data_IF_914375672846
#
_entry.id   IF_914375672846
#
_cell.length_a   1.000
_cell.length_b   1.000
_cell.length_c   1.000
_cell.angle_alpha   90.00
_cell.angle_beta   90.00
_cell.angle_gamma   90.00
#
_symmetry.space_group_name_H-M   'P 1'
#
loop_
_entity.id
_entity.type
_entity.pdbx_description
1 polymer ?
#
# COMPACT_ATOMS: atom_id res chain seq x y z
N UNK A 1 -15.05 -17.29 -6.02
CA UNK A 1 -14.68 -16.22 -6.38
C UNK A 1 -13.88 -15.82 -4.67
N UNK A 2 -12.51 -14.63 -5.24
CA UNK A 2 -12.21 -13.81 -4.53
C UNK A 2 -12.63 -12.06 -4.85
N UNK A 3 -12.53 -11.38 -3.83
CA UNK A 3 -12.63 -9.82 -3.96
C UNK A 3 -11.93 -9.15 -3.98
N UNK A 4 -11.14 -8.42 -5.33
CA UNK A 4 -9.59 -8.10 -5.04
C UNK A 4 -10.12 -6.42 -4.91
N UNK A 5 -9.40 -5.68 -3.92
CA UNK A 5 -9.22 -4.76 -3.70
C UNK A 5 -8.01 -3.81 -3.62
N UNK A 6 -7.65 -2.88 -3.69
CA UNK A 6 -6.59 -1.89 -3.74
C UNK A 6 -6.48 -1.14 -2.44
N UNK A 7 -7.42 -0.39 -2.18
CA UNK A 7 -7.63 0.53 -0.53
C UNK A 7 -7.66 -0.06 0.59
N UNK A 8 -6.41 -0.02 0.88
CA UNK A 8 -6.22 -0.68 2.41
C UNK A 8 -7.24 -0.40 3.58
N UNK A 9 -8.23 1.35 3.56
CA UNK A 9 -9.00 1.45 4.70
C UNK A 9 -10.23 0.19 4.64
N UNK A 10 -10.65 0.65 2.52
CA UNK A 10 -11.71 -0.32 2.45
C UNK A 10 -11.77 -1.92 3.37
N UNK A 11 -10.76 -2.65 2.58
CA UNK A 11 -10.09 -3.50 2.65
C UNK A 11 -10.30 -4.32 4.29
N UNK A 12 -9.60 -3.39 5.30
CA UNK A 12 -9.60 -3.57 6.75
C UNK A 12 -10.99 -3.21 7.07
N UNK A 13 -12.31 -2.47 6.73
CA UNK A 13 -13.24 -2.52 6.77
C UNK A 13 -14.09 -3.70 6.31
N UNK A 14 -14.07 -4.40 5.20
CA UNK A 14 -14.78 -5.81 4.48
C UNK A 14 -14.41 -6.27 5.39
N UNK A 15 -13.39 -6.90 5.71
CA UNK A 15 -12.34 -7.74 6.77
C UNK A 15 -13.14 -7.91 7.71
N UNK A 16 -13.37 -6.93 8.18
CA UNK A 16 -14.11 -6.95 9.61
C UNK A 16 -15.98 -6.71 9.71
N UNK A 17 -16.27 -6.67 8.61
CA UNK A 17 -17.75 -6.62 8.46
C UNK A 17 -18.62 -7.57 9.05
N UNK A 18 -18.34 -8.69 9.63
CA UNK A 18 -19.21 -9.55 10.68
C UNK A 18 -19.18 -9.22 11.81
N UNK A 19 -18.34 -8.20 12.32
CA UNK A 19 -18.63 -7.73 13.74
C UNK A 19 -19.58 -6.53 14.40
N UNK A 20 -20.13 -6.23 12.81
CA UNK A 20 -21.06 -4.99 12.77
C UNK A 20 -22.20 -5.86 12.45
N UNK A 21 -22.69 -6.94 12.82
CA UNK A 21 -23.47 -7.57 13.21
C UNK A 21 -23.87 -8.86 14.19
N UNK A 22 -23.43 -8.38 15.24
CA UNK A 22 -23.39 -9.01 16.46
C UNK A 22 -24.49 -9.70 16.72
N UNK A 23 -25.71 -8.83 17.02
CA UNK A 23 -26.73 -9.36 17.28
C UNK A 23 -28.10 -9.65 16.39
N UNK A 24 -27.27 -10.05 14.76
CA UNK A 24 -28.03 -10.58 13.86
C UNK A 24 -27.63 -11.48 13.32
N UNK A 25 -27.86 -13.29 13.13
CA UNK A 25 -26.61 -14.20 13.11
C UNK A 25 -26.97 -14.68 11.56
N UNK A 26 -27.83 -14.42 11.20
CA UNK A 26 -27.78 -14.71 9.65
C UNK A 26 -27.30 -13.85 8.70
N UNK A 27 -27.05 -12.39 8.81
CA UNK A 27 -26.07 -11.20 8.62
C UNK A 27 -24.93 -11.32 8.69
N UNK A 28 -24.51 -11.74 10.35
CA UNK A 28 -23.63 -12.53 10.61
C UNK A 28 -22.78 -13.16 10.25
N UNK A 29 -23.38 -14.95 9.57
CA UNK A 29 -22.71 -15.12 9.07
C UNK A 29 -22.45 -15.17 7.30
N UNK A 30 -23.42 -14.11 6.45
CA UNK A 30 -22.86 -13.62 5.71
C UNK A 30 -22.07 -12.90 5.17
N UNK A 31 -22.45 -11.71 6.18
CA UNK A 31 -21.07 -10.74 6.32
C UNK A 31 -19.66 -11.83 6.53
N UNK A 32 -19.64 -12.70 7.22
CA UNK A 32 -18.05 -13.37 7.40
C UNK A 32 -17.76 -14.18 6.31
N UNK A 33 -18.70 -14.70 5.88
CA UNK A 33 -18.62 -14.95 4.27
C UNK A 33 -17.95 -14.25 3.52
N UNK A 34 -18.68 -13.12 3.33
CA UNK A 34 -17.75 -12.34 2.49
C UNK A 34 -16.39 -11.66 2.66
N UNK A 35 -16.25 -11.30 3.92
CA UNK A 35 -14.81 -10.99 4.59
C UNK A 35 -13.83 -11.79 4.66
N UNK A 36 -14.07 -13.42 4.78
CA UNK A 36 -13.17 -14.34 4.40
C UNK A 36 -12.66 -14.46 2.62
N UNK A 37 -13.63 -14.03 1.96
CA UNK A 37 -13.13 -13.83 0.59
C UNK A 37 -12.59 -12.44 0.41
N UNK A 38 -12.42 -11.23 0.69
CA UNK A 38 -12.06 -10.51 0.66
C UNK A 38 -9.90 -10.10 0.53
N UNK A 39 -9.91 -9.83 -0.13
CA UNK A 39 -8.02 -10.37 -0.38
C UNK A 39 -7.61 -8.66 -1.01
N UNK A 40 -6.12 -8.09 -0.43
CA UNK A 40 -6.02 -7.43 -0.75
C UNK A 40 -4.94 -7.76 -2.37
N UNK A 41 -5.00 -6.97 -3.40
CA UNK A 41 -4.31 -7.11 -4.84
C UNK A 41 -3.31 -7.78 -5.04
N UNK A 42 -1.97 -7.13 -3.67
CA UNK A 42 -1.12 -7.63 -3.77
C UNK A 42 -0.79 -8.85 -2.86
N UNK A 43 -1.61 -9.28 -1.80
CA UNK A 43 -1.92 -10.61 -1.04
C UNK A 43 -2.60 -11.90 -2.41
N UNK A 44 -3.34 -11.40 -3.39
CA UNK A 44 -3.74 -12.29 -4.07
C UNK A 44 -2.77 -12.89 -5.39
N UNK A 45 -2.07 -11.70 -5.88
CA UNK A 45 -1.36 -12.07 -6.46
C UNK A 45 0.06 -12.72 -6.30
N UNK A 46 0.65 -12.39 -4.67
CA UNK A 46 1.51 -13.46 -4.37
C UNK A 46 1.33 -14.95 -4.49
N UNK A 47 -0.27 -14.99 -4.02
CA UNK A 47 -0.58 -16.46 -4.08
C UNK A 47 -0.47 -17.40 -5.33
N UNK A 48 -1.26 -16.59 -6.22
CA UNK A 48 -1.34 -16.90 -7.44
C UNK A 48 0.53 -17.62 -8.12
N UNK A 49 0.04 -18.94 -8.69
CA UNK A 49 1.72 -18.95 -9.33
C UNK A 49 2.23 -18.40 -10.31
N UNK A 50 3.14 -17.33 -9.52
CA UNK A 50 3.61 -16.15 -10.56
C UNK A 50 5.13 -16.91 -11.36
N UNK A 51 5.73 -16.43 -12.62
CA UNK A 51 6.74 -16.73 -13.26
C UNK A 51 7.70 -16.04 -12.18
N UNK A 52 9.15 -16.78 -11.94
CA UNK A 52 10.47 -16.62 -11.12
C UNK A 52 10.41 -14.86 -11.65
N UNK A 53 10.63 -14.23 -12.23
CA UNK A 53 10.83 -12.81 -12.81
C UNK A 53 9.43 -12.52 -13.44
N UNK A 54 8.87 -11.51 -13.29
CA UNK A 54 7.49 -10.75 -13.73
C UNK A 54 8.50 -9.93 -14.66
N UNK A 55 8.67 -9.68 -15.31
CA UNK A 55 9.76 -8.97 -16.60
C UNK A 55 10.83 -7.99 -15.82
N UNK A 56 11.00 -6.68 -16.42
CA UNK A 56 12.08 -5.94 -16.35
C UNK A 56 12.10 -5.04 -16.49
N UNK A 57 12.01 -3.98 -14.87
CA UNK A 57 11.90 -2.49 -15.00
C UNK A 57 13.63 -2.08 -14.36
N UNK A 58 14.69 -1.17 -15.17
CA UNK A 58 15.78 -0.91 -14.44
C UNK A 58 15.12 0.28 -13.81
N UNK A 59 14.67 0.80 -12.59
CA UNK A 59 14.88 1.81 -11.42
C UNK A 59 14.96 1.11 -9.96
N UNK A 60 15.58 2.29 -8.97
CA UNK A 60 15.61 2.37 -7.79
C UNK A 60 14.47 2.74 -7.32
N UNK A 61 13.99 2.20 -5.77
CA UNK A 61 12.55 2.34 -5.73
C UNK A 61 12.67 2.08 -3.71
N UNK A 62 11.92 2.92 -3.47
CA UNK A 62 11.40 2.39 -2.08
C UNK A 62 9.56 1.91 -2.01
N UNK A 63 9.99 1.66 -0.63
CA UNK A 63 8.85 1.24 -0.47
C UNK A 63 7.83 1.43 0.69
N UNK A 64 6.61 2.55 0.93
CA UNK A 64 5.98 2.65 1.88
C UNK A 64 5.00 2.40 2.50
N UNK A 65 4.89 1.57 3.08
CA UNK A 65 3.68 0.78 4.20
C UNK A 65 2.52 1.12 4.43
N UNK A 66 1.30 0.90 3.60
CA UNK A 66 -0.26 1.46 4.10
C UNK A 66 -0.08 0.73 5.48
N UNK A 67 -0.56 2.34 6.40
CA UNK A 67 -0.92 1.67 7.60
C UNK A 67 -1.90 0.81 8.14
N UNK A 68 -3.10 0.95 7.45
CA UNK A 68 -3.89 -0.47 7.54
C UNK A 68 -3.62 -1.58 6.73
N UNK A 69 -3.60 -1.78 5.69
CA UNK A 69 -2.39 -2.79 5.40
C UNK A 69 -1.26 -3.23 6.10
N UNK A 70 -0.37 -2.80 6.51
CA UNK A 70 0.61 -3.45 7.49
C UNK A 70 0.36 -3.80 8.50
N UNK A 71 -0.78 -2.68 9.61
CA UNK A 71 -1.16 -2.86 11.19
C UNK A 71 -2.44 -3.74 11.19
N UNK A 72 -3.65 -3.20 10.61
CA UNK A 72 -4.73 -3.70 10.48
C UNK A 72 -5.18 -5.21 9.69
N UNK A 73 -4.19 -5.26 8.75
CA UNK A 73 -4.24 -6.32 7.75
C UNK A 73 -3.11 -7.50 7.47
N UNK A 74 -1.98 -6.92 8.86
CA UNK A 74 -0.93 -7.78 8.65
C UNK A 74 -0.08 -8.33 6.94
N UNK A 75 -0.16 -7.58 6.12
CA UNK A 75 0.37 -7.48 4.98
C UNK A 75 1.18 -6.88 4.67
N UNK A 76 2.60 -7.25 5.10
CA UNK A 76 4.05 -6.44 4.76
C UNK A 76 4.77 -6.70 3.73
N UNK A 77 5.14 -8.44 4.08
CA UNK A 77 5.99 -9.42 3.18
C UNK A 77 5.92 -9.25 1.74
N UNK A 78 3.97 -9.85 1.08
CA UNK A 78 4.18 -10.05 -0.11
C UNK A 78 4.16 -9.00 -1.03
N UNK A 79 3.94 -7.28 -0.65
CA UNK A 79 4.43 -6.21 -1.48
C UNK A 79 5.50 -6.37 -2.19
N UNK A 80 6.53 -6.94 -1.33
CA UNK A 80 8.12 -6.73 -1.36
C UNK A 80 8.55 -8.08 -2.15
N UNK A 81 7.74 -8.96 -1.82
CA UNK A 81 7.73 -10.32 -2.82
C UNK A 81 7.41 -10.29 -4.27
N UNK A 82 6.27 -9.35 -4.64
CA UNK A 82 5.99 -9.20 -5.94
C UNK A 82 7.19 -8.02 -6.85
N UNK A 83 7.54 -7.02 -5.89
CA UNK A 83 8.78 -5.80 -6.34
C UNK A 83 10.42 -6.77 -6.56
N UNK A 84 10.30 -7.83 -5.83
CA UNK A 84 11.53 -8.52 -5.55
C UNK A 84 11.82 -9.65 -7.11
N UNK A 85 10.73 -9.27 -7.41
CA UNK A 85 10.65 -10.16 -8.87
C UNK A 85 10.61 -9.63 -10.30
N UNK A 86 10.55 -8.36 -10.13
CA UNK A 86 10.99 -7.53 -11.16
C UNK A 86 13.02 -7.56 -11.10
N UNK A 87 12.92 -7.73 -12.40
CA UNK A 87 14.25 -7.77 -12.70
C UNK A 87 15.18 -6.46 -13.07
N UNK A 88 16.29 -6.44 -12.68
CA UNK A 88 16.75 -5.00 -12.68
C UNK A 88 15.90 -3.92 -11.97
N UNK A 89 15.10 -4.15 -10.96
CA UNK A 89 14.32 -3.21 -9.81
C UNK A 89 15.14 -3.18 -9.03
N UNK A 90 15.90 -2.18 -7.75
CA UNK A 90 16.23 -2.03 -7.11
C UNK A 90 15.20 -1.44 -5.88
N UNK A 91 15.10 -2.36 -4.43
CA UNK A 91 14.26 -2.07 -3.60
C UNK A 91 15.20 -1.82 -2.84
N UNK A 92 15.07 -0.11 -2.07
CA UNK A 92 15.70 0.17 -1.09
C UNK A 92 15.01 0.58 -0.03
N UNK A 93 14.76 -0.37 1.10
CA UNK A 93 14.20 0.15 2.82
C UNK A 93 14.22 0.75 2.99
N UNK A 94 12.82 2.32 3.61
CA UNK A 94 13.07 3.40 4.13
C UNK A 94 12.96 3.22 5.54
N UNK A 95 13.73 3.80 6.45
CA UNK A 95 13.31 3.91 7.56
C UNK A 95 11.78 3.96 8.15
N UNK A 96 11.17 3.32 9.25
CA UNK A 96 9.88 3.54 10.07
C UNK A 96 9.25 3.54 8.18
N UNK A 97 9.16 2.30 7.88
CA UNK A 97 8.29 2.07 6.35
C UNK A 97 7.15 2.17 6.54
N UNK A 98 6.25 1.56 7.82
CA UNK A 98 5.16 1.22 8.07
C UNK A 98 4.66 2.29 9.05
N UNK A 99 5.53 3.42 9.25
CA UNK A 99 4.72 4.72 10.14
C UNK A 99 3.65 5.34 9.00
N UNK A 100 2.68 6.25 9.39
CA UNK A 100 1.69 6.78 8.80
C UNK A 100 2.08 7.89 8.23
N UNK A 101 1.25 7.86 6.97
CA UNK A 101 2.13 8.98 5.87
C UNK A 101 0.90 10.31 6.61
N UNK A 102 0.31 10.24 7.15
CA UNK A 102 -0.86 11.45 7.72
C UNK A 102 -2.03 11.43 6.67
N UNK A 103 -2.60 10.68 6.18
CA UNK A 103 -3.85 10.44 5.10
C UNK A 103 -5.01 10.00 6.01
N UNK A 104 -4.60 8.68 6.73
CA UNK A 104 -5.54 8.31 7.18
C UNK A 104 -6.96 8.70 7.08
N UNK A 105 -8.19 8.19 5.76
CA UNK A 105 -9.24 8.76 5.45
C UNK A 105 -9.50 10.18 5.69
N UNK A 106 -10.08 11.02 6.71
CA UNK A 106 -10.25 12.28 6.21
C UNK A 106 -9.28 13.00 7.71
N UNK A 107 -8.34 12.56 8.23
CA UNK A 107 -7.61 12.45 8.99
C UNK A 107 -6.61 14.33 9.07
N UNK A 108 -6.64 13.83 7.71
CA UNK A 108 -5.38 15.20 7.07
C UNK A 108 -6.54 16.05 6.92
N UNK A 109 -7.58 16.45 7.10
CA UNK A 109 -8.77 17.22 7.21
C UNK A 109 -8.71 17.58 8.19
N UNK A 110 -8.99 17.02 9.13
CA UNK A 110 -9.35 17.17 10.13
C UNK A 110 -8.16 17.86 11.32
N UNK A 111 -7.25 17.09 11.16
CA UNK A 111 -5.97 17.54 12.34
C UNK A 111 -4.73 17.60 10.95
N UNK A 112 -4.96 18.74 10.54
CA UNK A 112 -3.91 19.36 9.59
C UNK A 112 -2.59 19.39 10.29
N UNK A 113 -2.18 19.82 11.39
CA UNK A 113 -0.80 20.32 11.83
C UNK A 113 -0.41 18.59 12.08
N UNK A 114 -0.84 17.71 12.96
CA UNK A 114 -0.62 16.64 12.97
C UNK A 114 0.14 15.80 12.04
N UNK A 115 -0.95 16.25 10.85
CA UNK A 115 -1.21 15.08 9.64
C UNK A 115 0.42 15.32 8.72
N UNK A 116 0.49 16.85 9.00
CA UNK A 116 1.92 17.79 7.97
C UNK A 116 3.15 16.84 9.13
N UNK A 117 3.10 17.04 9.89
CA UNK A 117 4.53 16.61 10.52
C UNK A 117 4.61 14.97 10.73
N UNK A 118 3.69 14.05 9.99
CA UNK A 118 3.76 12.87 9.72
C UNK A 118 4.33 12.88 8.71
N UNK A 119 3.29 13.12 7.44
CA UNK A 119 4.32 13.71 6.24
C UNK A 119 5.53 14.22 6.07
N UNK A 120 5.99 14.84 7.01
CA UNK A 120 7.69 15.61 6.52
C UNK A 120 8.31 14.64 6.91
N UNK A 121 8.09 13.81 8.50
CA UNK A 121 9.02 12.96 8.40
C UNK A 121 9.10 11.67 7.82
N UNK A 122 7.89 11.27 7.04
CA UNK A 122 7.49 10.38 6.08
C UNK A 122 8.49 10.43 4.44
N UNK A 123 8.36 11.84 4.43
CA UNK A 123 8.87 12.29 3.24
C UNK A 123 10.56 12.27 3.48
N UNK A 124 11.18 13.13 4.54
CA UNK A 124 12.23 12.64 5.11
C UNK A 124 12.91 11.67 4.86
N UNK A 125 12.44 10.58 5.02
CA UNK A 125 12.83 8.86 5.42
C UNK A 125 12.70 8.78 3.71
N UNK A 126 11.89 9.01 3.08
CA UNK A 126 11.74 8.62 1.67
C UNK A 126 12.93 9.27 0.64
N UNK A 127 13.11 10.48 1.08
CA UNK A 127 14.60 11.13 0.45
C UNK A 127 15.99 10.77 0.82
N UNK A 128 15.79 10.31 2.10
CA UNK A 128 17.22 9.91 2.48
C UNK A 128 17.56 8.24 1.85
N UNK A 129 16.50 7.97 1.29
CA UNK A 129 16.97 6.52 0.34
C UNK A 129 17.42 6.27 -1.20
N UNK A 130 17.59 7.99 -1.42
CA UNK A 130 17.66 8.27 -2.58
C UNK A 130 17.34 7.25 -3.74
N UNK A 131 15.98 6.97 -3.61
CA UNK A 131 15.44 6.23 -4.11
C UNK A 131 14.53 7.24 -5.68
N UNK A 132 14.67 6.65 -6.61
CA UNK A 132 13.87 7.60 -7.63
C UNK A 132 12.75 7.31 -8.01
N UNK A 133 11.93 6.21 -7.35
CA UNK A 133 9.92 6.33 -6.91
C UNK A 133 9.80 5.78 -5.58
N UNK A 134 8.72 6.19 -5.46
CA UNK A 134 8.14 5.88 -4.08
C UNK A 134 7.33 4.84 -4.63
N UNK A 135 6.66 3.79 -3.93
CA UNK A 135 6.25 2.75 -4.33
C UNK A 135 5.07 2.02 -2.94
N UNK A 136 3.89 2.30 -3.28
CA UNK A 136 2.90 2.16 -1.75
C UNK A 136 2.04 1.31 -2.73
N UNK A 137 1.34 0.31 -1.67
CA UNK A 137 -0.54 -0.05 -1.98
C UNK A 137 -1.90 0.20 -1.90
N UNK A 138 -1.52 2.11 -1.73
CA UNK A 138 -2.94 2.47 -1.26
C UNK A 138 -2.86 4.04 -1.97
N UNK A 139 -4.06 4.38 -2.60
CA UNK A 139 -4.36 5.50 -3.40
C UNK A 139 -3.90 6.62 -2.34
N UNK A 140 -5.13 6.73 -1.19
CA UNK A 140 -4.65 7.64 -0.45
C UNK A 140 -3.45 7.83 0.06
N UNK A 141 -2.41 7.47 0.32
CA UNK A 141 -1.19 7.29 0.51
C UNK A 141 -0.20 7.86 -0.35
N UNK A 142 -0.84 7.48 -1.59
CA UNK A 142 0.12 8.01 -3.06
C UNK A 142 -0.13 9.58 -3.36
N UNK A 143 -1.49 10.05 -3.00
CA UNK A 143 -1.86 11.36 -2.90
C UNK A 143 -1.11 12.14 -1.79
N UNK A 144 -1.06 11.76 -1.03
CA UNK A 144 -0.70 12.19 0.28
C UNK A 144 0.83 12.55 0.21
N UNK A 145 1.93 11.77 -0.01
CA UNK A 145 3.01 11.71 -0.02
C UNK A 145 3.39 12.07 -1.42
N UNK A 146 3.29 12.32 -2.54
CA UNK A 146 3.21 12.70 -3.81
C UNK A 146 2.87 14.65 -3.02
N UNK A 147 1.89 15.00 -2.57
CA UNK A 147 1.75 16.46 -2.29
C UNK A 147 2.81 16.55 -1.52
N UNK A 148 2.92 16.18 -0.47
CA UNK A 148 4.63 16.23 0.53
C UNK A 148 5.97 15.79 -0.68
N UNK A 149 6.23 15.68 -1.43
CA UNK A 149 7.08 15.70 -2.31
C UNK A 149 7.08 16.91 -3.14
N UNK A 150 6.36 17.35 -3.85
CA UNK A 150 6.23 18.23 -4.28
C UNK A 150 6.51 19.36 -3.37
N UNK A 151 5.94 19.80 -2.70
CA UNK A 151 5.84 21.00 -1.63
C UNK A 151 7.54 21.00 -0.70
N UNK A 152 8.35 19.84 -0.66
CA UNK A 152 9.76 19.89 -0.44
C UNK A 152 10.57 20.41 -1.75
N UNK A 153 9.83 20.72 -2.67
CA UNK A 153 10.48 20.94 -4.23
C UNK A 153 11.66 19.82 -4.87
N UNK A 154 11.00 18.29 -4.49
CA UNK A 154 11.16 17.02 -4.86
C UNK A 154 10.36 15.85 -5.32
N UNK A 155 9.88 16.44 -6.20
CA UNK A 155 9.35 15.74 -7.00
C UNK A 155 9.56 14.43 -7.59
N UNK A 156 9.25 13.17 -6.81
CA UNK A 156 9.06 11.68 -7.41
C UNK A 156 8.41 11.23 -7.66
N UNK A 157 7.75 10.14 -8.87
CA UNK A 157 6.83 9.40 -8.95
C UNK A 157 6.24 8.36 -7.77
N UNK A 158 5.30 8.47 -7.58
CA UNK A 158 4.48 7.66 -6.46
C UNK A 158 3.68 6.93 -7.59
N UNK A 159 3.95 5.35 -7.48
CA UNK A 159 3.42 4.33 -8.14
C UNK A 159 2.79 2.86 -7.32
N UNK A 160 1.62 2.60 -8.00
CA UNK A 160 1.29 1.76 -6.88
C UNK A 160 1.70 0.70 -7.45
N UNK A 161 2.23 -1.10 -6.42
CA UNK A 161 2.60 -1.79 -6.58
C UNK A 161 2.11 -2.31 -8.11
N UNK A 162 1.03 -2.37 -8.47
CA UNK A 162 0.52 -2.93 -9.64
C UNK A 162 1.23 -1.96 -10.95
N UNK A 163 1.42 -0.90 -11.27
CA UNK A 163 1.39 -0.06 -11.76
C UNK A 163 3.13 -0.29 -11.91
N UNK A 164 3.82 -0.70 -10.98
CA UNK A 164 5.43 -1.39 -11.09
C UNK A 164 5.49 -2.93 -11.72
N UNK A 165 4.58 -3.61 -11.26
CA UNK A 165 4.59 -5.20 -12.06
C UNK A 165 3.64 -4.53 -14.06
N UNK A 166 2.83 -3.88 -13.64
CA UNK A 166 2.64 -3.67 -15.03
C UNK A 166 3.87 -2.90 -16.22
N UNK A 167 4.30 -2.43 -15.94
CA UNK A 167 5.07 -1.42 -16.40
C UNK A 167 6.56 -2.49 -16.78
N UNK A 168 7.13 -3.41 -15.58
CA UNK A 168 8.13 -4.34 -15.90
C UNK A 168 7.27 -5.77 -17.23
N UNK A 169 6.33 -5.76 -17.18
CA UNK A 169 5.81 -6.45 -18.56
C UNK A 169 5.74 -6.31 -19.35
N UNK A 170 5.45 -4.91 -19.28
CA UNK A 170 5.12 -4.53 -20.72
C UNK A 170 6.99 -3.87 -21.39
N UNK A 171 8.08 -3.62 -20.63
CA UNK A 171 9.07 -3.39 -21.26
C UNK A 171 9.28 -2.06 -21.55
#
# INVERSE_FOLDING_TARGET
SQMLVHEALREAHLKGYAERFEDEPEWRSRAAHLAARVRDVTEYLATVVMPPTIGRLEMRVTYQDPCHLAHAQRVRAKPRLLLRKVDALELVEMEDADACCGSAGTYNLEQPDYADRLLARKVDAILATGAEAVVTANPGCMLQVEAGLRERGRPLPVLHVVEVLDRAMRG
#
